data_IF_621634680900
#
_entry.id   IF_621634680900
#
_cell.length_a   1.000
_cell.length_b   1.000
_cell.length_c   1.000
_cell.angle_alpha   90.00
_cell.angle_beta   90.00
_cell.angle_gamma   90.00
#
_symmetry.space_group_name_H-M   'P 1'
#
loop_
_entity.id
_entity.type
_entity.pdbx_description
1 polymer ?
#
# COMPACT_ATOMS: atom_id res chain seq x y z
N UNK A 1 -5.68 26.94 27.62
CA UNK A 1 -4.73 27.29 28.39
C UNK A 1 -3.87 25.71 28.70
N UNK A 2 -2.84 25.48 27.65
CA UNK A 2 -1.92 24.50 28.20
C UNK A 2 -1.19 24.20 26.76
N UNK A 3 -0.35 25.31 26.49
CA UNK A 3 0.86 25.31 25.23
C UNK A 3 2.00 26.02 25.71
N UNK A 4 2.30 26.24 26.68
CA UNK A 4 3.10 27.23 27.18
C UNK A 4 4.93 27.11 28.31
N UNK A 5 4.38 25.30 29.00
CA UNK A 5 5.73 25.01 29.41
C UNK A 5 6.81 24.03 28.56
N UNK A 6 6.77 23.67 27.96
CA UNK A 6 7.74 22.75 26.90
C UNK A 6 8.68 23.65 26.59
N UNK A 7 8.90 24.60 25.88
CA UNK A 7 9.99 25.62 25.18
C UNK A 7 10.93 26.31 25.95
N UNK A 8 10.66 26.48 27.34
CA UNK A 8 11.75 26.77 28.20
C UNK A 8 12.97 26.33 29.40
N UNK A 9 12.67 25.54 28.77
CA UNK A 9 14.14 24.40 29.20
C UNK A 9 15.45 23.91 28.36
N UNK A 10 15.02 24.03 26.84
CA UNK A 10 15.91 24.14 25.98
C UNK A 10 17.39 25.14 25.83
N UNK A 11 17.01 26.41 26.28
CA UNK A 11 17.70 27.85 25.98
C UNK A 11 18.88 28.13 27.06
N UNK A 12 18.67 27.43 28.29
CA UNK A 12 19.92 27.60 29.20
C UNK A 12 20.80 27.30 29.42
N UNK A 13 21.57 26.08 28.53
CA UNK A 13 22.68 25.31 28.64
C UNK A 13 23.55 25.37 27.90
N UNK A 14 24.07 26.82 27.18
CA UNK A 14 24.96 27.30 25.95
C UNK A 14 25.16 28.45 25.88
N UNK A 15 26.16 28.92 27.50
CA UNK A 15 26.84 30.15 27.85
C UNK A 15 27.69 29.86 28.43
N UNK A 16 28.93 29.36 28.68
CA UNK A 16 30.41 29.73 29.28
C UNK A 16 31.02 28.36 28.71
N UNK A 17 32.10 29.13 28.31
CA UNK A 17 33.68 28.20 28.60
C UNK A 17 34.72 27.78 27.26
N UNK A 18 35.46 28.33 27.22
CA UNK A 18 36.48 28.71 26.21
C UNK A 18 38.06 28.11 26.98
N UNK A 19 39.32 28.08 26.23
CA UNK A 19 39.53 27.27 25.55
C UNK A 19 40.79 26.11 26.28
N UNK A 20 41.61 24.88 25.97
CA UNK A 20 42.48 24.42 25.84
C UNK A 20 43.09 22.84 25.26
N UNK A 21 43.92 22.59 24.70
CA UNK A 21 44.03 21.70 24.36
C UNK A 21 44.57 20.24 25.07
N UNK A 22 44.05 18.78 24.34
CA UNK A 22 45.10 18.02 24.42
C UNK A 22 44.94 16.84 23.24
N UNK A 23 45.59 16.26 22.47
CA UNK A 23 45.75 15.50 21.64
C UNK A 23 45.67 14.18 22.30
N UNK A 24 45.20 12.85 21.65
CA UNK A 24 45.58 11.92 20.91
C UNK A 24 44.21 10.71 20.29
N UNK A 25 44.72 9.92 19.24
CA UNK A 25 44.62 8.77 18.81
C UNK A 25 42.84 8.71 17.98
N UNK A 26 43.00 8.04 17.31
CA UNK A 26 43.11 7.05 16.14
C UNK A 26 42.27 7.20 15.17
N UNK A 27 42.54 6.87 13.40
CA UNK A 27 42.13 7.82 12.81
C UNK A 27 41.34 7.13 11.05
N UNK A 28 40.84 7.58 10.33
CA UNK A 28 41.19 7.68 8.88
C UNK A 28 39.84 6.97 8.22
N UNK A 29 38.65 7.83 7.94
CA UNK A 29 38.24 8.33 6.72
C UNK A 29 37.52 9.68 6.51
N UNK A 30 37.54 10.21 5.58
CA UNK A 30 36.84 11.66 4.20
C UNK A 30 37.73 12.72 4.61
N UNK A 31 39.13 12.67 4.62
CA UNK A 31 39.85 13.78 3.54
C UNK A 31 39.46 13.30 1.94
N UNK A 32 38.93 14.04 1.71
CA UNK A 32 38.52 14.13 -0.07
C UNK A 32 37.31 14.67 -0.63
N UNK A 33 36.63 15.64 0.00
CA UNK A 33 35.49 16.31 -1.08
C UNK A 33 35.51 17.76 -0.45
N UNK A 34 35.92 18.31 -1.81
CA UNK A 34 36.32 19.85 -2.05
C UNK A 34 35.50 20.84 -1.26
N UNK A 35 36.07 21.72 -0.80
CA UNK A 35 35.71 23.17 -0.51
C UNK A 35 35.08 23.71 -1.55
N UNK A 36 34.69 23.16 -2.87
CA UNK A 36 33.97 24.20 -4.16
C UNK A 36 32.21 23.48 -3.58
N UNK A 37 31.70 22.52 -2.80
CA UNK A 37 30.29 22.00 -2.84
C UNK A 37 29.70 23.45 -1.81
N UNK A 38 30.07 23.97 -1.04
CA UNK A 38 30.00 24.19 0.52
C UNK A 38 29.56 25.89 -0.07
N UNK A 39 30.05 26.50 -1.29
CA UNK A 39 30.19 28.00 -2.09
C UNK A 39 28.95 27.93 -2.82
N UNK A 40 29.16 26.53 -3.81
CA UNK A 40 27.82 26.80 -4.56
C UNK A 40 25.84 26.57 -4.10
N UNK A 41 25.89 25.44 -2.77
CA UNK A 41 25.11 25.89 -2.29
C UNK A 41 24.45 27.33 -1.48
N UNK A 42 25.51 27.97 -1.25
CA UNK A 42 25.43 29.69 -0.80
C UNK A 42 24.34 30.18 -1.33
N UNK A 43 25.38 30.26 -2.49
CA UNK A 43 24.92 31.36 -3.86
C UNK A 43 23.78 30.97 -4.53
N UNK A 44 23.06 29.85 -4.39
CA UNK A 44 21.79 29.15 -4.75
C UNK A 44 20.89 30.09 -4.05
N UNK A 45 21.06 29.79 -2.59
CA UNK A 45 19.75 30.02 -1.49
C UNK A 45 19.86 31.73 -1.91
N UNK A 46 21.21 32.17 -2.13
CA UNK A 46 21.07 33.72 -2.28
C UNK A 46 20.80 34.41 -3.21
N UNK A 47 20.37 33.70 -4.32
CA UNK A 47 19.52 33.98 -5.67
C UNK A 47 18.20 33.71 -6.02
N UNK A 48 17.81 32.35 -5.39
CA UNK A 48 16.75 32.14 -5.41
C UNK A 48 15.77 33.20 -4.27
N UNK A 49 16.43 33.25 -3.03
CA UNK A 49 15.66 34.65 -2.54
C UNK A 49 15.79 36.18 -3.33
N UNK A 50 16.50 36.37 -3.62
CA UNK A 50 16.87 37.73 -4.40
C UNK A 50 15.75 37.93 -5.57
N UNK A 51 15.56 35.99 -6.06
CA UNK A 51 14.50 36.24 -7.26
C UNK A 51 13.00 36.43 -6.74
N UNK A 52 13.32 35.87 -5.90
CA UNK A 52 11.94 35.97 -5.06
C UNK A 52 10.83 37.40 -4.27
N UNK A 53 12.23 37.72 -3.92
CA UNK A 53 12.11 39.48 -3.57
C UNK A 53 11.75 40.31 -4.38
N UNK A 54 12.38 40.21 -5.88
CA UNK A 54 11.93 40.83 -7.06
C UNK A 54 11.11 40.19 -7.66
N UNK A 55 10.00 39.17 -7.55
CA UNK A 55 8.95 39.36 -7.81
C UNK A 55 7.87 39.75 -6.99
N UNK A 56 7.92 39.73 -6.02
CA UNK A 56 7.00 40.35 -4.54
C UNK A 56 7.65 41.72 -4.78
N UNK A 57 8.11 42.32 -5.02
CA UNK A 57 8.65 43.84 -5.26
C UNK A 57 7.50 44.14 -6.61
N UNK A 58 7.30 43.76 -7.68
CA UNK A 58 6.87 43.76 -9.15
C UNK A 58 5.49 43.79 -8.99
N UNK A 59 5.38 42.84 -8.15
CA UNK A 59 3.38 41.76 -8.08
C UNK A 59 2.80 43.67 -7.69
N UNK A 60 3.51 44.57 -6.26
CA UNK A 60 3.06 45.40 -5.29
C UNK A 60 2.97 46.55 -6.56
N UNK A 61 4.21 46.80 -7.12
CA UNK A 61 4.06 47.84 -8.38
C UNK A 61 3.24 47.45 -9.28
N UNK A 62 2.70 46.71 -9.79
CA UNK A 62 1.83 46.34 -10.66
C UNK A 62 0.67 46.51 -10.55
N UNK A 63 0.01 46.15 -9.27
CA UNK A 63 -1.54 46.64 -8.84
C UNK A 63 -1.44 47.79 -8.58
N UNK A 64 -0.59 48.61 -8.03
CA UNK A 64 -0.48 50.19 -7.64
C UNK A 64 -0.11 51.06 -8.84
N UNK A 65 0.26 50.64 -9.80
CA UNK A 65 -0.14 51.38 -11.19
C UNK A 65 -0.91 51.16 -12.29
N UNK A 66 -2.03 49.70 -12.27
CA UNK A 66 -2.97 49.47 -12.62
C UNK A 66 -4.51 50.23 -12.14
N UNK A 67 -4.35 50.56 -11.03
CA UNK A 67 -5.06 51.43 -10.18
C UNK A 67 -5.05 52.87 -10.58
N UNK A 68 -4.13 53.61 -11.11
CA UNK A 68 -3.95 54.94 -11.90
C UNK A 68 -3.27 54.90 -13.50
N UNK A 69 -3.83 53.72 -13.94
CA UNK A 69 -4.40 54.13 -15.69
C UNK A 69 -3.39 54.08 -16.12
N UNK A 70 -1.75 54.06 -16.57
CA UNK A 70 -0.98 54.25 -17.38
C UNK A 70 -0.73 52.97 -18.20
N UNK A 71 0.04 52.95 -18.79
CA UNK A 71 0.15 52.10 -20.20
C UNK A 71 1.47 51.88 -19.63
N UNK A 72 2.29 50.19 -20.02
CA UNK A 72 3.47 49.77 -19.61
C UNK A 72 4.86 50.12 -20.90
N UNK A 73 6.01 50.25 -21.13
CA UNK A 73 7.00 50.19 -21.95
C UNK A 73 7.38 48.59 -21.85
N UNK A 74 7.80 48.47 -23.09
CA UNK A 74 8.18 46.96 -23.55
C UNK A 74 9.96 46.62 -22.86
N UNK A 75 9.58 45.47 -22.60
CA UNK A 75 11.31 45.17 -21.91
C UNK A 75 11.58 44.00 -23.25
N UNK A 76 13.44 44.43 -23.21
CA UNK A 76 14.17 43.36 -24.38
C UNK A 76 14.56 42.33 -23.31
N UNK A 77 14.68 41.07 -24.33
CA UNK A 77 14.63 39.69 -23.38
C UNK A 77 15.99 39.21 -23.74
N UNK A 78 16.56 38.92 -22.74
CA UNK A 78 18.16 38.13 -22.11
C UNK A 78 18.24 37.54 -23.13
N UNK A 79 19.75 37.43 -24.48
CA UNK A 79 20.02 36.55 -25.15
C UNK A 79 20.06 35.07 -24.66
N UNK A 80 19.82 34.26 -26.00
CA UNK A 80 19.92 32.89 -25.89
C UNK A 80 21.03 32.13 -25.49
N UNK A 81 22.48 32.55 -25.11
CA UNK A 81 23.23 32.13 -24.78
C UNK A 81 23.50 32.15 -23.28
N UNK A 82 22.56 33.08 -22.55
CA UNK A 82 22.73 32.60 -21.19
C UNK A 82 21.55 31.45 -20.52
N UNK A 83 20.44 31.33 -21.52
CA UNK A 83 19.58 30.13 -20.91
C UNK A 83 20.60 28.64 -21.62
N UNK A 84 21.43 28.32 -22.07
CA UNK A 84 22.19 27.04 -22.50
C UNK A 84 22.96 27.19 -21.49
N UNK A 85 23.71 28.43 -21.19
CA UNK A 85 24.99 28.09 -20.05
C UNK A 85 23.95 28.09 -18.48
N UNK A 86 22.54 27.96 -18.47
CA UNK A 86 22.14 27.39 -16.98
C UNK A 86 21.48 26.16 -17.35
N UNK A 87 21.12 25.51 -18.57
CA UNK A 87 20.84 24.88 -18.90
C UNK A 87 21.82 23.73 -18.80
N UNK A 88 22.86 23.85 -18.72
CA UNK A 88 23.72 22.63 -18.55
C UNK A 88 24.82 22.74 -17.28
N UNK A 89 24.80 23.72 -16.64
CA UNK A 89 24.95 23.65 -15.04
C UNK A 89 23.67 23.08 -14.52
N UNK A 90 22.80 22.91 -14.58
CA UNK A 90 21.44 22.21 -13.82
C UNK A 90 21.72 20.82 -14.33
N UNK A 91 21.64 20.38 -15.60
CA UNK A 91 22.26 18.84 -16.21
C UNK A 91 23.08 18.58 -15.86
N UNK A 92 24.82 19.41 -15.60
CA UNK A 92 25.66 18.24 -14.52
C UNK A 92 25.69 18.43 -13.10
N UNK A 93 24.84 19.14 -12.57
CA UNK A 93 24.78 19.60 -11.30
C UNK A 93 23.87 18.42 -10.60
N UNK A 94 22.42 17.59 -11.53
CA UNK A 94 21.66 16.33 -11.28
C UNK A 94 22.47 15.33 -11.98
N UNK A 95 23.42 15.27 -12.59
CA UNK A 95 24.24 14.27 -12.61
C UNK A 95 25.16 13.51 -11.56
N UNK A 96 25.40 14.46 -11.27
CA UNK A 96 26.57 14.33 -9.75
C UNK A 96 25.64 14.18 -8.45
N UNK A 97 24.24 14.47 -8.81
CA UNK A 97 23.62 14.14 -7.52
C UNK A 97 23.20 12.43 -7.82
N UNK A 98 22.67 12.27 -8.92
CA UNK A 98 22.12 10.85 -9.03
C UNK A 98 23.74 9.93 -8.81
N UNK A 99 24.39 10.33 -9.44
CA UNK A 99 26.04 9.67 -8.71
C UNK A 99 26.15 9.56 -7.59
N UNK A 100 26.15 10.44 -6.95
CA UNK A 100 26.39 10.54 -5.16
C UNK A 100 24.97 9.51 -4.97
N UNK A 101 23.73 9.37 -5.37
CA UNK A 101 22.81 8.41 -4.70
C UNK A 101 23.18 7.20 -5.05
N UNK A 102 23.65 6.70 -6.20
CA UNK A 102 24.02 5.37 -6.57
C UNK A 102 25.15 4.51 -5.62
N UNK A 103 25.99 5.59 -5.39
CA UNK A 103 27.31 5.34 -4.43
C UNK A 103 26.78 5.04 -2.92
N UNK A 104 25.87 5.69 -2.29
CA UNK A 104 25.00 5.83 -1.20
C UNK A 104 23.88 4.30 -1.20
N UNK A 105 23.64 3.89 -2.56
CA UNK A 105 22.96 2.93 -1.95
C UNK A 105 23.73 1.89 -2.49
N UNK A 106 25.00 1.64 -2.88
CA UNK A 106 26.07 0.77 -3.35
C UNK A 106 26.40 0.15 -1.92
N UNK A 107 27.01 1.43 -1.19
CA UNK A 107 27.40 1.11 0.53
C UNK A 107 26.62 0.66 1.07
N UNK A 108 25.14 1.12 1.17
CA UNK A 108 23.86 0.65 2.03
C UNK A 108 23.74 -1.20 1.39
N UNK A 109 23.79 -1.43 0.65
CA UNK A 109 23.28 -2.87 -0.08
C UNK A 109 24.59 -3.76 0.37
N UNK A 110 25.84 -3.01 0.54
CA UNK A 110 26.89 -3.78 0.92
C UNK A 110 26.92 -4.25 2.37
N UNK A 111 26.53 -3.41 3.09
CA UNK A 111 26.60 -3.62 4.23
C UNK A 111 25.60 -4.28 5.15
N UNK A 112 24.37 -4.37 4.39
CA UNK A 112 22.98 -5.06 4.29
C UNK A 112 23.66 -6.39 4.60
N UNK A 113 24.46 -6.94 2.81
CA UNK A 113 25.05 -8.12 2.62
C UNK A 113 26.53 -9.10 3.71
N UNK A 114 26.70 -7.91 4.29
CA UNK A 114 27.94 -7.99 5.29
C UNK A 114 27.07 -8.71 6.62
N UNK A 115 25.62 -7.69 7.21
CA UNK A 115 24.77 -8.27 8.30
C UNK A 115 24.59 -9.71 7.96
N UNK A 116 23.85 -9.85 6.61
CA UNK A 116 23.41 -11.34 6.62
C UNK A 116 24.47 -12.31 6.95
N UNK A 117 25.43 -11.68 6.42
CA UNK A 117 26.79 -13.24 6.55
C UNK A 117 26.96 -13.82 7.89
N UNK A 118 26.67 -12.42 8.63
CA UNK A 118 27.26 -12.53 10.16
C UNK A 118 26.24 -13.21 11.10
N UNK A 119 25.06 -13.14 10.47
CA UNK A 119 23.82 -13.72 10.90
C UNK A 119 23.81 -14.95 10.39
N UNK A 120 24.16 -15.44 9.34
CA UNK A 120 24.13 -16.90 8.85
C UNK A 120 25.36 -17.67 9.49
N UNK A 121 26.44 -17.10 9.71
CA UNK A 121 27.89 -17.70 10.07
C UNK A 121 27.40 -17.34 11.98
N UNK A 122 26.58 -17.15 13.08
CA UNK A 122 25.78 -16.87 13.90
C UNK A 122 25.00 -18.22 14.03
N UNK A 123 24.16 -18.51 13.01
CA UNK A 123 22.74 -19.56 13.40
C UNK A 123 23.81 -21.20 12.63
N UNK A 124 24.65 -21.08 11.96
CA UNK A 124 25.61 -22.37 11.57
C UNK A 124 25.90 -22.55 13.21
N UNK A 125 26.94 -21.69 13.88
CA UNK A 125 27.22 -22.07 14.86
C UNK A 125 26.31 -22.58 16.09
N UNK A 126 25.42 -22.16 16.27
CA UNK A 126 24.11 -22.60 17.21
C UNK A 126 23.54 -23.88 16.96
N UNK A 127 23.48 -24.49 15.07
CA UNK A 127 23.05 -25.68 15.14
C UNK A 127 24.37 -26.90 14.71
N UNK A 128 25.56 -26.52 14.94
CA UNK A 128 27.10 -27.44 15.18
C UNK A 128 26.75 -28.09 17.29
N UNK A 129 26.14 -27.26 18.05
CA UNK A 129 26.43 -27.48 18.90
C UNK A 129 25.12 -28.04 20.18
N UNK A 130 24.37 -28.63 19.11
CA UNK A 130 22.77 -29.22 19.68
C UNK A 130 22.56 -30.93 19.53
N UNK A 131 23.35 -31.71 19.01
CA UNK A 131 23.76 -33.22 18.57
C UNK A 131 24.76 -33.74 19.60
N UNK A 132 24.04 -33.40 20.83
CA UNK A 132 24.96 -34.97 21.71
C UNK A 132 24.21 -35.04 22.94
N UNK A 133 23.49 -36.34 23.01
CA UNK A 133 22.57 -36.37 24.10
C UNK A 133 21.12 -37.66 23.65
N UNK A 134 21.63 -38.81 24.31
CA UNK A 134 20.83 -40.19 24.56
C UNK A 134 19.75 -40.21 25.31
N UNK A 135 19.15 -41.53 24.93
CA UNK A 135 17.85 -40.95 24.88
C UNK A 135 17.79 -41.96 26.16
N UNK A 136 16.08 -42.01 26.07
CA UNK A 136 15.20 -43.66 27.28
C UNK A 136 13.98 -43.23 26.68
N UNK A 137 13.19 -44.51 26.22
CA UNK A 137 12.19 -44.88 25.83
C UNK A 137 10.96 -45.44 27.07
N UNK A 138 9.70 -44.57 27.20
CA UNK A 138 8.50 -44.87 27.62
C UNK A 138 7.27 -44.83 27.00
N UNK A 139 6.65 -45.35 26.55
CA UNK A 139 5.16 -45.55 26.02
C UNK A 139 4.21 -45.30 26.96
N UNK A 140 3.14 -44.22 26.48
CA UNK A 140 1.65 -44.09 26.54
C UNK A 140 0.75 -43.42 25.26
N UNK A 141 0.01 -43.99 24.88
CA UNK A 141 -0.89 -43.87 23.89
C UNK A 141 -2.17 -43.01 24.15
N UNK A 142 -1.86 -41.98 23.33
CA UNK A 142 -3.78 -41.24 23.20
C UNK A 142 -3.67 -41.03 22.01
N UNK A 143 -4.17 -41.51 21.03
CA UNK A 143 -5.01 -41.32 19.71
C UNK A 143 -5.60 -39.25 19.64
N UNK A 144 -4.76 -39.02 18.97
CA UNK A 144 -6.21 -37.67 18.34
C UNK A 144 -5.43 -37.37 17.21
N UNK A 145 -6.01 -37.61 15.98
CA UNK A 145 -5.33 -37.58 14.72
C UNK A 145 -5.67 -36.32 14.31
N UNK A 146 -5.21 -35.17 13.93
CA UNK A 146 -5.11 -33.77 12.89
C UNK A 146 -3.71 -33.82 12.56
N UNK A 147 -3.78 -34.60 11.44
CA UNK A 147 -2.53 -34.69 10.40
C UNK A 147 -2.10 -33.23 10.02
N UNK A 148 -1.56 -32.23 10.93
CA UNK A 148 -1.45 -30.72 10.59
C UNK A 148 -0.30 -31.02 9.12
N UNK A 149 -0.67 -31.44 8.13
CA UNK A 149 0.47 -31.26 6.85
C UNK A 149 1.08 -30.06 7.36
N UNK A 150 1.78 -29.41 7.89
CA UNK A 150 2.69 -28.47 8.01
C UNK A 150 3.38 -29.01 6.51
N UNK A 151 3.26 -28.26 5.10
CA UNK A 151 4.01 -28.14 4.33
C UNK A 151 4.75 -27.23 4.22
N UNK A 152 6.15 -27.00 4.74
CA UNK A 152 7.28 -26.53 4.10
C UNK A 152 6.80 -25.38 3.56
N UNK A 153 6.22 -23.88 3.65
CA UNK A 153 6.12 -23.09 2.25
C UNK A 153 7.57 -23.22 2.33
N UNK A 154 8.12 -23.37 1.05
CA UNK A 154 9.50 -22.62 0.37
C UNK A 154 9.41 -20.90 0.80
N UNK A 155 9.92 -20.61 1.45
CA UNK A 155 10.07 -19.20 2.03
C UNK A 155 11.01 -18.43 0.58
N UNK A 156 10.46 -19.04 -0.37
CA UNK A 156 10.95 -18.37 -1.37
C UNK A 156 10.22 -17.01 -2.42
N UNK A 157 10.52 -16.02 -2.55
CA UNK A 157 10.38 -15.19 -3.59
C UNK A 157 9.49 -16.26 -4.86
N UNK A 158 8.19 -15.29 -4.89
CA UNK A 158 7.08 -15.78 -6.12
C UNK A 158 7.92 -14.84 -7.16
N UNK A 159 8.24 -15.32 -8.40
CA UNK A 159 8.21 -14.44 -9.45
C UNK A 159 7.89 -14.16 -10.94
N UNK A 160 7.70 -13.34 -11.62
CA UNK A 160 7.01 -13.84 -12.98
C UNK A 160 7.59 -15.03 -13.64
N UNK A 161 8.83 -15.22 -13.43
CA UNK A 161 9.34 -16.67 -14.01
C UNK A 161 8.86 -17.94 -13.72
N UNK A 162 8.41 -18.01 -12.34
CA UNK A 162 8.23 -18.76 -11.10
C UNK A 162 6.76 -19.29 -11.44
N UNK A 163 5.58 -17.71 -11.93
CA UNK A 163 4.24 -18.03 -12.31
C UNK A 163 4.32 -18.83 -13.79
N UNK A 164 4.72 -18.61 -14.80
CA UNK A 164 5.16 -19.29 -15.86
C UNK A 164 5.61 -20.63 -15.88
N UNK A 165 6.15 -20.89 -14.64
CA UNK A 165 7.10 -22.61 -14.77
C UNK A 165 5.48 -22.93 -14.22
N UNK A 166 5.38 -22.43 -13.72
CA UNK A 166 3.52 -23.12 -13.04
C UNK A 166 2.73 -23.69 -14.05
N UNK A 167 2.80 -23.07 -14.63
CA UNK A 167 1.30 -22.95 -16.25
C UNK A 167 2.66 -24.30 -17.05
N UNK A 168 3.96 -24.52 -17.36
CA UNK A 168 4.34 -25.26 -17.93
C UNK A 168 4.88 -26.30 -16.93
N UNK A 169 4.54 -26.19 -15.89
CA UNK A 169 4.59 -27.79 -14.73
C UNK A 169 2.94 -27.97 -14.70
N UNK A 170 1.73 -27.57 -15.34
CA UNK A 170 0.68 -27.47 -15.17
C UNK A 170 0.02 -27.78 -13.64
N UNK A 171 0.83 -26.83 -12.90
CA UNK A 171 0.10 -26.24 -11.55
C UNK A 171 -0.37 -25.24 -11.10
N UNK A 172 -1.33 -25.07 -10.74
CA UNK A 172 -2.46 -24.15 -10.64
C UNK A 172 -1.86 -23.21 -9.84
N UNK A 173 -1.71 -22.03 -9.98
CA UNK A 173 -1.89 -20.85 -9.74
C UNK A 173 -2.91 -20.08 -8.66
N UNK A 174 -2.44 -19.58 -7.59
CA UNK A 174 -3.08 -19.14 -6.70
C UNK A 174 -3.23 -17.29 -6.41
N UNK A 175 -3.99 -16.86 -6.65
CA UNK A 175 -4.16 -15.67 -6.40
C UNK A 175 -5.57 -15.19 -5.67
N UNK A 176 -5.27 -14.39 -4.83
CA UNK A 176 -6.34 -13.61 -4.04
C UNK A 176 -5.70 -12.13 -4.03
N UNK A 177 -6.95 -11.17 -3.64
CA UNK A 177 -6.63 -10.22 -3.63
C UNK A 177 -6.11 -9.23 -1.88
N UNK A 178 -5.53 -8.31 -1.85
CA UNK A 178 -5.11 -7.94 -0.77
C UNK A 178 -5.36 -6.47 -0.61
N UNK A 179 -5.62 -5.33 0.58
CA UNK A 179 -5.61 -4.35 0.82
C UNK A 179 -5.46 -3.51 1.74
N UNK A 180 -4.98 -4.27 2.94
CA UNK A 180 -4.25 -3.54 3.82
C UNK A 180 -3.60 -4.68 5.15
N UNK A 181 -2.89 -4.29 5.64
CA UNK A 181 -1.85 -5.03 6.63
C UNK A 181 -2.16 -6.18 6.81
N UNK A 182 -3.09 -6.35 7.63
CA UNK A 182 -3.77 -7.86 8.04
C UNK A 182 -4.56 -8.75 7.02
N UNK A 183 -4.73 -8.43 6.11
CA UNK A 183 -5.56 -9.08 5.18
C UNK A 183 -4.20 -9.44 4.66
N UNK A 184 -3.27 -8.56 4.22
CA UNK A 184 -2.09 -9.65 3.34
C UNK A 184 -1.20 -10.17 4.62
N UNK A 185 -1.22 -9.68 5.89
CA UNK A 185 -0.31 -10.89 6.70
C UNK A 185 -1.32 -12.30 6.34
N UNK A 186 -2.61 -12.61 6.49
CA UNK A 186 -3.04 -13.68 6.21
C UNK A 186 -2.88 -14.36 5.04
N UNK A 187 -2.76 -13.33 3.76
CA UNK A 187 -2.67 -14.00 2.40
C UNK A 187 -1.03 -14.58 2.08
N UNK A 188 -0.21 -14.00 3.08
CA UNK A 188 1.17 -14.47 2.98
C UNK A 188 1.23 -15.66 3.58
N UNK A 189 0.40 -15.60 5.29
CA UNK A 189 0.89 -17.41 5.69
C UNK A 189 -0.20 -18.15 5.07
N UNK A 190 -0.86 -17.79 4.26
CA UNK A 190 -1.51 -19.23 3.39
C UNK A 190 -1.18 -19.30 2.15
N UNK A 191 0.23 -18.85 1.67
CA UNK A 191 1.16 -19.40 0.99
C UNK A 191 0.19 -19.00 -0.62
N UNK A 192 -0.07 -17.39 -0.66
CA UNK A 192 -1.02 -17.48 -2.18
C UNK A 192 0.51 -16.94 -3.19
N UNK A 193 -0.04 -17.69 -4.22
CA UNK A 193 1.25 -17.19 -5.09
C UNK A 193 1.21 -15.97 -5.48
N UNK A 194 0.39 -15.14 -5.91
CA UNK A 194 0.10 -13.46 -6.32
C UNK A 194 -1.19 -12.77 -5.34
N UNK A 195 -0.46 -11.62 -4.61
CA UNK A 195 -1.02 -10.96 -3.64
C UNK A 195 -1.65 -9.37 -5.14
N UNK A 196 -2.78 -9.79 -5.01
CA UNK A 196 -3.81 -8.65 -5.90
C UNK A 196 -3.89 -7.30 -5.03
N UNK A 197 -3.46 -6.05 -5.20
CA UNK A 197 -3.86 -4.80 -4.52
C UNK A 197 -4.77 -4.25 -6.18
N UNK A 198 -5.94 -5.02 -5.85
CA UNK A 198 -7.20 -4.31 -7.03
C UNK A 198 -7.56 -3.22 -6.27
N UNK A 199 -7.96 -2.66 -7.77
CA UNK A 199 -8.74 -0.98 -7.65
C UNK A 199 -10.39 -1.35 -7.20
N UNK A 200 -10.54 -2.64 -7.15
CA UNK A 200 -12.07 -3.43 -6.50
C UNK A 200 -12.16 -2.87 -5.09
N UNK A 201 -10.70 -2.28 -4.31
CA UNK A 201 -10.95 -1.54 -3.12
C UNK A 201 -11.40 -0.35 -2.87
N UNK A 202 -11.88 0.12 -4.35
CA UNK A 202 -12.92 1.36 -4.32
C UNK A 202 -13.98 1.10 -3.40
N UNK A 203 -14.14 -0.25 -4.24
CA UNK A 203 -15.87 -0.69 -3.46
C UNK A 203 -15.88 -1.22 -2.39
N UNK A 204 -15.00 -2.18 -1.80
CA UNK A 204 -15.03 -3.40 -0.96
C UNK A 204 -14.55 -2.68 0.82
N UNK A 205 -13.63 -1.87 0.41
CA UNK A 205 -12.64 -1.20 1.63
C UNK A 205 -12.96 0.38 1.25
N UNK A 206 -13.87 0.91 0.28
CA UNK A 206 -13.97 2.48 0.81
C UNK A 206 -15.54 2.91 0.37
N UNK A 207 -16.28 1.71 0.03
CA UNK A 207 -17.78 1.54 -0.40
C UNK A 207 -18.20 2.49 -1.45
N UNK A 208 -17.15 3.04 -2.65
CA UNK A 208 -18.28 3.66 -3.92
C UNK A 208 -18.55 2.40 -4.70
N UNK A 209 -19.52 2.79 -5.08
CA UNK A 209 -20.78 2.18 -6.18
C UNK A 209 -19.95 1.47 -7.39
N UNK A 210 -18.70 2.16 -8.39
CA UNK A 210 -17.63 1.34 -9.15
C UNK A 210 -16.13 1.69 -8.45
N UNK A 211 -15.41 1.00 -9.39
CA UNK A 211 -14.20 1.54 -9.58
C UNK A 211 -13.60 2.56 -10.23
N UNK A 212 -14.37 3.43 -10.66
CA UNK A 212 -14.33 4.72 -11.29
C UNK A 212 -13.39 5.93 -10.97
N UNK A 213 -14.04 6.19 -9.30
CA UNK A 213 -13.42 6.98 -8.45
C UNK A 213 -12.16 6.91 -7.79
N UNK A 214 -11.88 5.77 -7.82
CA UNK A 214 -10.71 5.22 -7.00
C UNK A 214 -8.89 6.11 -7.72
N UNK A 215 -8.32 6.65 -6.95
CA UNK A 215 -6.87 7.49 -7.59
C UNK A 215 -5.64 6.98 -7.20
N UNK A 216 -4.90 7.25 -8.63
CA UNK A 216 -3.39 6.21 -8.04
C UNK A 216 -2.90 6.56 -6.74
N UNK A 217 -3.02 7.61 -6.51
CA UNK A 217 -2.51 7.74 -4.76
C UNK A 217 -3.56 6.74 -3.72
N UNK A 218 -4.62 6.61 -3.89
CA UNK A 218 -5.51 6.05 -3.34
C UNK A 218 -4.72 4.15 -3.38
N UNK A 219 -4.48 3.88 -4.53
CA UNK A 219 -4.33 2.61 -4.75
C UNK A 219 -2.49 2.58 -4.10
N UNK A 220 -1.72 3.43 -4.47
CA UNK A 220 -0.65 3.20 -3.74
C UNK A 220 -0.58 3.19 -2.56
N UNK A 221 -1.30 3.70 -1.60
CA UNK A 221 -1.41 3.64 -0.70
C UNK A 221 -2.04 2.67 0.38
N UNK A 222 -3.01 1.23 -0.36
CA UNK A 222 -2.95 0.28 0.34
C UNK A 222 -2.29 -0.67 -0.53
N UNK A 223 -1.32 -0.08 -1.48
CA UNK A 223 -0.10 -1.16 -1.80
C UNK A 223 0.74 -1.15 -0.77
N UNK A 224 1.46 -0.22 -0.34
CA UNK A 224 1.89 -0.01 0.95
C UNK A 224 1.90 -0.43 1.93
N UNK A 225 0.29 -0.59 2.19
CA UNK A 225 -0.38 -1.70 3.25
C UNK A 225 0.01 -2.86 3.61
N UNK A 226 -0.10 -3.51 1.84
CA UNK A 226 0.01 -4.83 1.58
C UNK A 226 1.36 -4.89 1.56
N UNK A 227 2.12 -3.96 0.79
CA UNK A 227 3.95 -4.45 1.24
C UNK A 227 4.57 -4.76 2.26
N UNK A 228 3.87 -3.81 3.46
CA UNK A 228 4.53 -4.26 4.83
C UNK A 228 3.73 -5.66 5.27
N UNK A 229 2.71 -6.39 4.98
CA UNK A 229 2.32 -7.33 5.55
C UNK A 229 2.47 -8.86 4.47
N UNK A 230 3.04 -8.48 3.29
CA UNK A 230 3.26 -9.56 2.67
C UNK A 230 5.16 -9.59 2.03
N UNK A 231 6.00 -9.05 2.68
CA UNK A 231 7.27 -8.22 1.97
C UNK A 231 7.65 -8.66 1.31
N UNK A 232 7.77 -10.85 1.51
CA UNK A 232 9.07 -11.50 0.99
C UNK A 232 8.57 -12.08 -0.05
N UNK A 233 7.60 -13.13 0.07
CA UNK A 233 7.20 -14.15 -0.90
C UNK A 233 6.05 -14.37 -1.79
N UNK A 234 4.89 -13.53 -1.96
CA UNK A 234 3.78 -13.41 -3.20
C UNK A 234 4.32 -12.89 -3.99
N UNK A 235 3.84 -12.63 -5.17
CA UNK A 235 4.48 -11.74 -6.04
C UNK A 235 3.27 -10.76 -5.92
N UNK A 236 3.50 -9.54 -5.72
CA UNK A 236 2.62 -8.74 -5.50
C UNK A 236 2.14 -7.31 -6.50
N UNK A 237 1.01 -7.56 -6.97
CA UNK A 237 0.44 -6.94 -8.43
C UNK A 237 0.12 -5.56 -7.78
N UNK A 238 -0.30 -4.70 -8.68
CA UNK A 238 -0.68 -2.90 -8.42
C UNK A 238 -1.63 -2.95 -9.66
N UNK A 239 -2.77 -2.85 -9.24
CA UNK A 239 -3.95 -2.53 -10.27
C UNK A 239 -3.54 -1.23 -10.85
N UNK A 240 -3.42 -0.31 -12.27
CA UNK A 240 -3.42 0.95 -12.58
C UNK A 240 -4.95 1.36 -12.64
N UNK A 241 -5.27 2.26 -12.03
CA UNK A 241 -6.55 2.76 -11.82
C UNK A 241 -6.62 3.44 -12.98
N UNK A 242 -8.03 3.59 -13.20
CA UNK A 242 -8.84 4.14 -14.49
C UNK A 242 -8.43 5.85 -14.92
N UNK A 243 -7.98 5.81 -16.05
CA UNK A 243 -7.19 7.55 -15.89
C UNK A 243 -6.35 7.82 -15.67
N UNK A 244 -5.38 6.56 -15.20
CA UNK A 244 -3.90 6.54 -14.65
C UNK A 244 -3.17 6.34 -16.30
N UNK A 245 -3.42 5.55 -17.45
CA UNK A 245 -2.97 4.66 -18.34
C UNK A 245 -3.51 5.37 -19.59
N UNK A 246 -4.71 5.62 -19.69
CA UNK A 246 -5.06 5.67 -20.90
C UNK A 246 -5.07 6.95 -21.97
N UNK A 247 -3.90 7.23 -21.84
CA UNK A 247 -3.46 8.22 -22.42
C UNK A 247 -3.02 8.00 -23.95
N UNK A 248 -2.71 8.94 -24.88
CA UNK A 248 -2.15 8.82 -26.27
C UNK A 248 -0.48 8.78 -26.23
N UNK A 249 -0.36 9.95 -24.97
CA UNK A 249 0.79 9.92 -24.78
C UNK A 249 1.23 8.85 -23.40
N UNK A 250 1.90 7.84 -23.90
CA UNK A 250 2.10 6.30 -23.28
C UNK A 250 3.32 6.56 -22.10
N UNK A 251 3.83 7.57 -22.03
CA UNK A 251 5.11 7.85 -20.94
C UNK A 251 4.43 8.14 -19.73
N UNK A 252 2.86 8.60 -19.35
CA UNK A 252 1.80 9.29 -18.67
C UNK A 252 1.73 7.89 -17.83
N UNK A 253 2.01 6.52 -18.38
CA UNK A 253 1.09 5.52 -18.04
C UNK A 253 2.76 4.74 -17.57
N UNK A 254 4.02 4.77 -18.08
CA UNK A 254 5.00 4.26 -17.78
C UNK A 254 5.13 4.80 -16.09
N UNK A 255 5.37 6.26 -16.23
CA UNK A 255 5.66 6.77 -15.17
C UNK A 255 4.63 6.82 -13.92
N UNK A 256 3.46 6.26 -14.07
CA UNK A 256 2.43 6.34 -13.41
C UNK A 256 2.70 4.43 -12.69
N UNK A 257 3.02 4.11 -13.79
CA UNK A 257 3.55 2.47 -13.34
C UNK A 257 5.02 2.37 -12.46
N UNK A 258 5.90 3.68 -12.79
CA UNK A 258 6.67 3.95 -12.09
C UNK A 258 6.54 4.11 -10.42
N UNK A 259 5.35 5.02 -10.05
CA UNK A 259 5.09 5.21 -9.05
C UNK A 259 4.40 3.67 -7.73
N UNK A 260 3.76 3.36 -9.20
CA UNK A 260 2.98 1.82 -8.40
C UNK A 260 4.47 1.00 -7.95
N UNK A 261 5.82 1.26 -8.21
CA UNK A 261 6.27 -0.12 -8.09
C UNK A 261 7.18 0.85 -7.02
N UNK A 262 7.42 2.19 -7.06
CA UNK A 262 8.47 2.86 -6.46
C UNK A 262 8.03 3.28 -5.05
N UNK A 263 6.66 3.51 -4.89
CA UNK A 263 6.28 4.27 -3.87
C UNK A 263 5.33 3.34 -3.45
N UNK A 264 4.38 2.21 -4.06
CA UNK A 264 3.92 1.61 -3.81
C UNK A 264 4.56 -0.15 -2.95
N UNK A 265 5.09 -0.34 -3.86
CA UNK A 265 6.32 -1.43 -3.60
C UNK A 265 6.06 -2.40 -4.40
N UNK A 266 5.03 -2.64 -5.30
CA UNK A 266 5.13 -3.84 -5.85
C UNK A 266 5.97 -4.21 -7.46
N UNK A 267 5.53 -5.47 -7.22
CA UNK A 267 6.95 -6.44 -8.24
C UNK A 267 5.95 -6.13 -9.63
N UNK A 268 5.11 -5.76 -9.44
CA UNK A 268 4.20 -5.72 -11.51
C UNK A 268 2.99 -4.64 -11.31
N UNK A 269 2.61 -4.22 -12.08
CA UNK A 269 0.97 -3.76 -12.49
C UNK A 269 0.10 -4.51 -13.44
N UNK A 270 -1.08 -4.35 -13.04
CA UNK A 270 -2.17 -4.74 -13.93
C UNK A 270 -2.82 -3.55 -15.02
N UNK A 271 -3.04 -3.98 -15.90
CA UNK A 271 -3.76 -2.94 -17.11
C UNK A 271 -5.14 -3.99 -17.84
N UNK A 272 -6.23 -3.15 -17.56
CA UNK A 272 -7.24 -3.42 -18.18
C UNK A 272 -7.41 -3.27 -19.56
N UNK A 273 -7.93 -3.97 -20.57
CA UNK A 273 -8.31 -4.13 -22.06
C UNK A 273 -7.20 -4.47 -23.00
N UNK A 274 -7.73 -5.74 -23.68
CA UNK A 274 -6.41 -6.15 -24.71
C UNK A 274 -6.73 -4.59 -26.47
N UNK A 275 -7.41 -4.15 -26.48
CA UNK A 275 -7.66 -3.00 -27.87
C UNK A 275 -5.92 -3.04 -27.90
N UNK A 276 -5.90 -2.72 -29.61
CA UNK A 276 -4.41 -2.27 -30.01
C UNK A 276 -3.90 -1.02 -29.22
N UNK A 277 -4.73 0.19 -28.89
CA UNK A 277 -3.97 1.09 -27.91
C UNK A 277 -3.55 1.10 -26.52
N UNK A 278 -4.26 0.28 -26.24
CA UNK A 278 -4.10 -0.81 -24.80
C UNK A 278 -2.88 -1.88 -24.69
N UNK A 279 -2.68 -2.31 -26.19
CA UNK A 279 -1.25 -2.95 -26.42
C UNK A 279 -0.56 -2.36 -26.32
N UNK A 280 0.05 -1.19 -26.93
CA UNK A 280 1.15 -0.13 -27.23
C UNK A 280 1.32 0.30 -25.90
N UNK A 281 0.42 0.94 -25.22
CA UNK A 281 0.50 1.07 -23.55
C UNK A 281 1.29 0.11 -22.68
N UNK A 282 0.97 -1.32 -23.03
CA UNK A 282 1.55 -2.32 -22.57
C UNK A 282 3.00 -2.32 -22.89
N UNK A 283 3.28 -2.43 -23.98
CA UNK A 283 4.61 -2.89 -24.56
C UNK A 283 5.36 -1.43 -24.10
N UNK A 284 4.85 -0.51 -24.35
CA UNK A 284 6.24 0.76 -23.68
C UNK A 284 6.51 0.32 -22.55
N UNK A 285 4.95 -0.23 -21.08
CA UNK A 285 5.98 -0.08 -20.16
C UNK A 285 6.65 -1.31 -19.75
N UNK A 286 6.34 -2.86 -20.41
CA UNK A 286 7.07 -3.58 -20.25
C UNK A 286 8.51 -3.72 -21.10
N UNK A 287 8.89 -2.56 -21.98
CA UNK A 287 9.96 -1.96 -22.16
C UNK A 287 10.80 -1.23 -21.50
N UNK A 288 9.94 -0.18 -20.74
CA UNK A 288 10.02 -0.01 -19.45
C UNK A 288 10.59 -0.57 -18.01
N UNK A 289 10.72 -2.04 -18.45
CA UNK A 289 11.14 -2.46 -17.72
C UNK A 289 10.39 -3.19 -16.41
N UNK A 290 8.73 -2.78 -16.62
CA UNK A 290 8.01 -3.04 -15.28
C UNK A 290 7.16 -4.51 -15.73
N UNK A 291 6.70 -5.63 -15.12
CA UNK A 291 5.89 -6.35 -15.63
C UNK A 291 4.90 -6.27 -14.87
N UNK A 292 3.85 -6.72 -16.73
CA UNK A 292 2.71 -6.53 -17.08
C UNK A 292 1.69 -8.00 -16.52
N UNK A 293 0.69 -7.81 -15.48
CA UNK A 293 -0.23 -8.60 -15.70
C UNK A 293 -1.45 -8.26 -16.44
N UNK A 294 -1.94 -8.36 -17.71
CA UNK A 294 -3.07 -7.92 -18.57
C UNK A 294 -4.23 -8.37 -17.86
N UNK A 295 -5.68 -7.54 -18.41
CA UNK A 295 -6.87 -8.53 -18.41
C UNK A 295 -7.80 -8.08 -19.54
N UNK A 296 -8.44 -9.06 -19.70
CA UNK A 296 -9.47 -8.92 -20.93
C UNK A 296 -11.24 -9.86 -20.11
N UNK A 297 -11.79 -9.76 -20.84
CA UNK A 297 -13.32 -9.98 -20.59
C UNK A 297 -14.16 -8.91 -20.06
N UNK A 298 -14.73 -9.34 -19.11
CA UNK A 298 -15.29 -7.91 -18.42
C UNK A 298 -14.21 -7.31 -17.48
N UNK A 299 -14.13 -5.82 -18.22
CA UNK A 299 -12.77 -4.75 -17.13
C UNK A 299 -14.05 -3.67 -16.66
N UNK A 300 -13.89 -3.50 -15.21
CA UNK A 300 -14.93 -3.13 -14.92
C UNK A 300 -14.83 -1.44 -14.61
N UNK A 301 -13.29 -0.83 -15.03
CA UNK A 301 -12.95 0.22 -15.48
C UNK A 301 -13.94 1.08 -16.33
N UNK A 302 -14.19 -0.46 -17.52
CA UNK A 302 -15.22 0.56 -18.63
C UNK A 302 -16.81 0.15 -18.51
N UNK A 303 -17.12 -0.14 -17.19
CA UNK A 303 -18.62 -0.57 -16.83
C UNK A 303 -19.62 0.45 -17.33
N UNK A 304 -19.27 1.75 -17.39
CA UNK A 304 -20.39 2.91 -18.30
C UNK A 304 -20.61 2.60 -19.66
N UNK A 305 -18.93 1.84 -20.30
CA UNK A 305 -19.63 1.63 -21.67
C UNK A 305 -19.96 0.27 -22.07
N UNK A 306 -19.38 -0.89 -20.68
CA UNK A 306 -19.86 -2.36 -21.02
C UNK A 306 -21.68 -2.49 -20.59
N UNK A 307 -22.61 -1.40 -19.44
CA UNK A 307 -23.82 -1.15 -19.05
C UNK A 307 -24.13 -2.41 -18.58
N UNK A 308 -22.85 -2.35 -17.49
CA UNK A 308 -23.13 -2.83 -15.70
C UNK A 308 -22.18 -4.77 -16.33
N UNK A 309 -22.08 -5.00 -15.26
CA UNK A 309 -21.45 -6.21 -14.81
C UNK A 309 -21.99 -7.20 -15.61
N UNK A 310 -21.47 -7.40 -17.00
CA UNK A 310 -22.28 -9.05 -17.37
C UNK A 310 -21.06 -9.55 -18.09
N UNK A 311 -21.86 -11.03 -18.60
CA UNK A 311 -20.60 -12.05 -18.94
C UNK A 311 -20.35 -11.37 -20.36
N UNK A 312 -19.61 -11.67 -20.67
CA UNK A 312 -18.69 -11.03 -21.95
C UNK A 312 -18.43 -12.71 -23.19
N UNK A 313 -17.99 -12.42 -24.19
CA UNK A 313 -18.12 -13.75 -25.21
C UNK A 313 -18.76 -14.51 -25.60
N UNK A 314 -20.41 -14.55 -24.79
CA UNK A 314 -21.09 -15.03 -25.21
C UNK A 314 -21.74 -15.50 -26.48
N UNK A 315 -21.13 -14.80 -27.60
CA UNK A 315 -21.08 -14.67 -29.28
C UNK A 315 -19.83 -14.77 -30.08
N UNK A 316 -19.94 -16.11 -30.72
CA UNK A 316 -18.53 -16.26 -31.50
C UNK A 316 -17.72 -15.17 -31.59
N UNK A 317 -18.33 -14.57 -32.38
CA UNK A 317 -17.22 -13.30 -32.66
C UNK A 317 -16.73 -12.43 -31.47
N UNK A 318 -17.43 -11.95 -30.50
CA UNK A 318 -17.38 -11.54 -29.56
C UNK A 318 -16.12 -12.83 -28.27
N UNK A 319 -16.73 -14.11 -28.55
CA UNK A 319 -15.16 -14.82 -28.20
C UNK A 319 -14.09 -14.71 -28.82
N UNK A 320 -13.67 -14.54 -30.28
CA UNK A 320 -12.72 -14.28 -31.22
C UNK A 320 -12.34 -13.38 -30.46
N UNK A 321 -12.85 -11.80 -30.56
CA UNK A 321 -12.39 -10.61 -30.32
C UNK A 321 -11.14 -11.23 -28.98
N UNK A 322 -11.90 -11.49 -27.91
CA UNK A 322 -11.11 -11.77 -26.76
C UNK A 322 -10.22 -12.68 -26.59
N UNK A 323 -10.06 -13.81 -27.76
CA UNK A 323 -9.08 -14.10 -27.85
C UNK A 323 -7.91 -13.37 -28.70
N UNK A 324 -8.32 -12.33 -29.14
CA UNK A 324 -7.42 -12.09 -30.13
C UNK A 324 -6.39 -10.85 -29.36
N UNK A 325 -6.95 -10.13 -28.57
CA UNK A 325 -7.38 -9.28 -27.46
C UNK A 325 -6.34 -10.02 -26.42
N UNK A 326 -6.08 -11.04 -25.82
CA UNK A 326 -5.17 -12.04 -25.05
C UNK A 326 -3.96 -11.93 -25.49
N UNK A 327 -3.64 -12.47 -26.86
CA UNK A 327 -2.84 -12.36 -27.73
C UNK A 327 -2.52 -11.32 -27.88
N UNK A 328 -2.92 -10.31 -28.84
CA UNK A 328 -2.03 -9.22 -28.83
C UNK A 328 -1.41 -8.71 -27.23
N UNK A 329 -2.18 -9.11 -25.97
CA UNK A 329 -1.30 -8.69 -24.76
C UNK A 329 -0.23 -9.74 -24.40
N UNK A 330 -0.08 -10.77 -24.97
CA UNK A 330 0.87 -11.43 -25.01
C UNK A 330 2.13 -11.17 -25.80
N UNK A 331 2.27 -10.49 -27.06
CA UNK A 331 2.54 -9.93 -27.98
C UNK A 331 3.33 -8.87 -27.53
N UNK A 332 2.69 -8.27 -26.51
CA UNK A 332 3.24 -6.40 -25.85
C UNK A 332 4.16 -7.22 -24.83
N UNK A 333 4.17 -8.35 -24.28
CA UNK A 333 5.30 -8.95 -23.71
C UNK A 333 4.05 -8.57 -21.82
N UNK A 334 3.03 -8.97 -21.94
CA UNK A 334 2.09 -9.38 -20.57
C UNK A 334 3.06 -10.85 -20.17
N UNK A 335 2.97 -10.91 -18.93
CA UNK A 335 3.55 -12.28 -18.27
C UNK A 335 2.35 -13.47 -17.60
N UNK A 336 0.96 -12.61 -17.78
CA UNK A 336 -0.07 -13.61 -17.80
C UNK A 336 -1.25 -12.63 -17.91
N UNK A 337 -2.00 -13.40 -18.29
CA UNK A 337 -3.57 -12.47 -18.51
C UNK A 337 -4.42 -12.66 -17.72
N UNK A 338 -5.64 -12.16 -16.84
CA UNK A 338 -6.79 -12.72 -16.19
C UNK A 338 -8.14 -12.20 -17.33
N UNK A 339 -9.20 -13.64 -17.30
CA UNK A 339 -9.54 -13.73 -17.65
C UNK A 339 -11.07 -13.48 -17.19
N UNK A 340 -11.99 -12.48 -16.68
CA UNK A 340 -13.14 -12.24 -16.06
C UNK A 340 -14.14 -12.66 -16.42
N UNK A 341 -15.30 -13.15 -15.86
CA UNK A 341 -17.27 -13.31 -16.49
C UNK A 341 -16.99 -13.78 -17.99
N UNK A 342 -16.13 -14.95 -18.13
CA UNK A 342 -16.45 -15.39 -19.80
C UNK A 342 -16.65 -16.82 -19.92
N UNK A 343 -17.34 -17.52 -21.12
CA UNK A 343 -17.76 -18.93 -20.68
C UNK A 343 -16.25 -19.53 -20.64
N UNK A 344 -16.88 -20.78 -20.24
CA UNK A 344 -15.64 -21.73 -19.51
C UNK A 344 -14.95 -22.06 -21.20
N UNK A 345 -15.76 -22.66 -21.81
CA UNK A 345 -15.26 -22.99 -23.29
C UNK A 345 -14.15 -22.21 -23.89
N UNK A 346 -14.52 -20.77 -23.62
CA UNK A 346 -14.17 -20.01 -24.04
C UNK A 346 -12.53 -19.68 -23.40
N UNK A 347 -12.86 -19.60 -22.28
CA UNK A 347 -11.63 -19.04 -21.51
C UNK A 347 -10.64 -20.64 -21.36
N UNK A 348 -10.75 -21.82 -21.60
CA UNK A 348 -10.13 -23.36 -21.84
C UNK A 348 -9.32 -22.87 -23.17
N UNK A 349 -9.98 -22.48 -24.53
CA UNK A 349 -9.40 -22.24 -25.92
C UNK A 349 -8.09 -21.33 -25.57
N UNK A 350 -8.29 -20.33 -24.93
CA UNK A 350 -7.72 -18.68 -24.66
C UNK A 350 -6.57 -19.21 -23.78
N UNK A 351 -6.43 -20.60 -22.60
CA UNK A 351 -5.74 -20.74 -21.51
C UNK A 351 -4.80 -21.79 -22.67
N UNK A 352 -5.26 -22.51 -23.76
CA UNK A 352 -4.37 -23.51 -24.96
C UNK A 352 -3.55 -22.77 -25.79
N UNK A 353 -3.84 -21.33 -25.92
CA UNK A 353 -3.64 -20.70 -27.72
C UNK A 353 -2.30 -20.12 -26.89
N UNK A 354 -2.68 -19.50 -25.79
CA UNK A 354 -1.58 -18.43 -25.11
C UNK A 354 -0.14 -19.63 -24.65
N UNK A 355 0.92 -18.89 -24.33
CA UNK A 355 2.09 -19.09 -23.99
C UNK A 355 2.09 -19.01 -22.32
N UNK A 356 1.67 -17.79 -22.51
CA UNK A 356 1.79 -17.26 -20.83
C UNK A 356 0.72 -17.90 -20.37
N UNK A 357 0.66 -17.77 -18.95
CA UNK A 357 -0.42 -18.23 -17.40
C UNK A 357 -2.03 -17.30 -17.88
N UNK A 358 -2.99 -18.09 -17.77
CA UNK A 358 -4.41 -17.05 -17.75
C UNK A 358 -4.72 -17.05 -16.18
N UNK A 359 -5.50 -16.16 -15.46
CA UNK A 359 -6.04 -16.51 -14.07
C UNK A 359 -7.39 -16.18 -14.24
N UNK A 360 -7.96 -17.10 -13.98
CA UNK A 360 -9.46 -17.26 -13.78
C UNK A 360 -10.54 -16.00 -12.79
N UNK A 361 -11.36 -15.95 -13.28
CA UNK A 361 -12.21 -14.91 -12.24
C UNK A 361 -13.56 -15.36 -12.77
N UNK A 362 -14.80 -16.38 -12.49
CA UNK A 362 -15.99 -16.34 -13.31
C UNK A 362 -15.33 -16.57 -14.76
N UNK A 363 -14.56 -17.42 -14.98
CA UNK A 363 -14.09 -18.18 -16.58
C UNK A 363 -13.85 -19.77 -16.33
N UNK A 364 -14.58 -20.25 -14.97
CA UNK A 364 -14.39 -21.66 -15.24
C UNK A 364 -13.13 -22.23 -14.57
N UNK A 365 -12.66 -23.43 -14.43
CA UNK A 365 -11.30 -24.53 -14.37
C UNK A 365 -10.46 -24.41 -15.36
N UNK A 366 -10.87 -24.23 -16.19
CA UNK A 366 -10.31 -24.30 -17.59
C UNK A 366 -8.74 -23.57 -17.67
N UNK A 367 -8.80 -22.41 -16.75
CA UNK A 367 -7.58 -21.25 -16.70
C UNK A 367 -6.20 -21.92 -15.83
N UNK A 368 -5.02 -21.46 -16.18
CA UNK A 368 -3.81 -22.22 -15.04
C UNK A 368 -4.04 -21.64 -13.95
N UNK A 369 -4.67 -20.12 -13.82
CA UNK A 369 -4.53 -20.04 -11.78
C UNK A 369 -6.03 -19.38 -11.84
N UNK A 370 -6.67 -18.82 -10.43
CA UNK A 370 -7.84 -18.36 -9.80
C UNK A 370 -7.64 -16.94 -9.18
N UNK A 371 -8.10 -16.09 -9.57
CA UNK A 371 -8.40 -15.43 -8.66
C UNK A 371 -9.90 -14.91 -7.93
N UNK A 372 -9.76 -14.56 -6.52
CA UNK A 372 -11.14 -13.82 -6.39
C UNK A 372 -10.68 -12.34 -5.20
N UNK A 373 -12.50 -11.93 -5.23
CA UNK A 373 -11.69 -10.45 -3.68
C UNK A 373 -11.72 -11.58 -2.60
N UNK A 374 -10.89 -10.86 -1.59
CA UNK A 374 -10.65 -11.41 -0.06
C UNK A 374 -12.15 -11.59 0.63
N UNK A 375 -12.63 -10.03 0.34
CA UNK A 375 -14.48 -9.93 0.76
C UNK A 375 -15.31 -10.79 0.90
N UNK A 376 -15.15 -11.24 -0.61
CA UNK A 376 -16.39 -12.28 -1.17
C UNK A 376 -15.58 -13.71 -0.80
N UNK A 377 -14.55 -14.03 -1.23
CA UNK A 377 -13.71 -15.32 -0.53
C UNK A 377 -14.31 -15.53 0.86
N UNK A 378 -14.36 -14.33 1.93
CA UNK A 378 -14.11 -15.33 3.21
C UNK A 378 -15.58 -14.40 4.01
N UNK A 379 -16.79 -14.00 3.31
CA UNK A 379 -18.10 -13.56 2.95
C UNK A 379 -17.66 -12.48 4.21
N UNK A 380 -16.97 -11.98 4.07
CA UNK A 380 -17.04 -10.72 5.14
C UNK A 380 -17.95 -9.61 5.18
N UNK A 381 -18.37 -9.08 4.29
CA UNK A 381 -19.30 -8.62 4.36
C UNK A 381 -21.18 -9.09 3.23
N UNK A 382 -21.82 -8.21 5.17
CA UNK A 382 -23.09 -8.90 4.75
C UNK A 382 -24.30 -7.18 4.66
N UNK A 383 -24.14 -6.72 3.41
CA UNK A 383 -24.99 -5.10 3.33
C UNK A 383 -26.30 -5.11 3.88
N UNK A 384 -26.62 -4.42 4.64
CA UNK A 384 -28.00 -4.49 5.39
C UNK A 384 -29.08 -3.69 4.42
N UNK A 385 -28.24 -2.91 3.15
CA UNK A 385 -29.50 -2.67 2.30
C UNK A 385 -28.94 -3.13 0.76
N UNK A 386 -28.24 -3.71 0.26
CA UNK A 386 -27.77 -4.93 -0.49
C UNK A 386 -28.06 -6.06 -0.39
N UNK A 387 -28.95 -7.03 -0.81
CA UNK A 387 -29.16 -8.78 -1.12
C UNK A 387 -27.69 -8.99 -0.83
N UNK A 388 -27.60 -10.34 -0.01
CA UNK A 388 -26.39 -10.94 -0.26
C UNK A 388 -25.70 -11.00 -1.59
N UNK A 389 -25.18 -9.83 -2.18
CA UNK A 389 -24.46 -10.08 -3.64
C UNK A 389 -22.90 -11.18 -3.75
N UNK A 390 -23.01 -12.01 -3.65
CA UNK A 390 -21.41 -12.73 -3.38
C UNK A 390 -22.13 -12.86 -4.99
N UNK A 391 -21.31 -12.70 -6.01
CA UNK A 391 -21.08 -12.96 -7.36
C UNK A 391 -21.56 -14.67 -7.28
N UNK A 392 -21.88 -14.58 -8.19
CA UNK A 392 -22.38 -16.06 -8.68
C UNK A 392 -21.37 -17.41 -9.04
N UNK A 393 -20.38 -16.43 -9.27
CA UNK A 393 -18.80 -17.21 -9.45
C UNK A 393 -18.13 -17.70 -8.42
N UNK A 394 -18.44 -16.98 -7.19
CA UNK A 394 -17.46 -16.78 -6.08
C UNK A 394 -18.70 -17.99 -4.98
N UNK A 395 -17.24 -18.90 -4.32
CA UNK A 395 -16.93 -19.68 -3.47
C UNK A 395 -16.98 -18.95 -2.11
N UNK A 396 -17.91 -18.64 -0.91
CA UNK A 396 -18.05 -18.68 -0.13
C UNK A 396 -16.90 -19.80 0.58
N UNK A 397 -15.34 -19.45 1.01
CA UNK A 397 -15.16 -20.44 1.76
C UNK A 397 -14.50 -20.01 3.30
N UNK A 398 -15.14 -19.02 3.78
CA UNK A 398 -15.68 -18.39 5.30
C UNK A 398 -17.33 -17.92 5.60
N UNK A 399 -17.26 -17.45 6.31
CA UNK A 399 -18.92 -16.19 7.09
C UNK A 399 -17.89 -15.16 7.88
N UNK A 400 -16.67 -14.59 7.50
CA UNK A 400 -16.51 -13.94 9.04
C UNK A 400 -16.81 -12.74 9.05
N UNK A 401 -18.27 -12.25 8.59
CA UNK A 401 -19.48 -11.44 8.76
C UNK A 401 -20.17 -11.79 9.74
N UNK A 402 -20.48 -12.56 9.78
CA UNK A 402 -21.36 -13.35 10.80
C UNK A 402 -20.57 -12.97 11.95
N UNK A 403 -19.38 -13.86 12.77
CA UNK A 403 -18.46 -13.71 13.71
C UNK A 403 -18.09 -12.52 14.00
N UNK A 404 -17.81 -11.36 12.72
CA UNK A 404 -17.66 -10.03 13.05
C UNK A 404 -18.87 -9.40 13.91
N UNK A 405 -19.98 -9.71 13.92
CA UNK A 405 -21.45 -8.88 14.01
C UNK A 405 -21.68 -9.78 14.99
N UNK A 406 -21.53 -11.13 15.65
CA UNK A 406 -21.77 -11.84 16.55
C UNK A 406 -20.96 -10.97 17.91
N UNK A 407 -19.80 -10.84 17.41
CA UNK A 407 -18.59 -10.37 18.78
C UNK A 407 -19.39 -8.95 18.79
N UNK A 408 -19.27 -8.14 17.98
CA UNK A 408 -19.81 -6.70 17.80
C UNK A 408 -21.24 -6.90 18.83
N UNK A 409 -21.70 -7.55 18.62
CA UNK A 409 -23.25 -7.72 19.49
C UNK A 409 -23.03 -8.25 20.78
N UNK A 410 -22.31 -9.06 21.56
CA UNK A 410 -21.72 -9.59 22.52
C UNK A 410 -21.05 -8.78 23.14
N UNK A 411 -20.25 -8.14 22.88
CA UNK A 411 -19.24 -6.72 22.88
C UNK A 411 -20.50 -5.82 23.85
N UNK A 412 -21.33 -5.18 23.28
CA UNK A 412 -22.43 -4.67 23.59
C UNK A 412 -23.25 -5.01 24.88
N UNK A 413 -23.61 -6.30 24.20
CA UNK A 413 -24.71 -7.15 25.19
C UNK A 413 -23.83 -6.63 27.00
N UNK A 414 -22.41 -7.10 26.81
CA UNK A 414 -21.71 -7.57 28.20
C UNK A 414 -21.59 -5.73 28.50
N UNK A 415 -21.25 -4.91 27.68
CA UNK A 415 -21.09 -3.42 28.08
C UNK A 415 -22.46 -3.09 28.93
N UNK A 416 -23.59 -3.13 28.30
CA UNK A 416 -24.94 -2.74 28.78
C UNK A 416 -25.52 -3.34 29.99
N UNK A 417 -24.54 -4.56 30.22
CA UNK A 417 -25.14 -5.37 31.36
C UNK A 417 -24.57 -5.23 32.43
N UNK A 418 -23.76 -4.84 32.38
CA UNK A 418 -22.36 -4.48 33.24
C UNK A 418 -21.23 -5.46 33.77
N UNK A 419 -21.46 -6.67 32.47
CA UNK A 419 -20.60 -7.61 32.23
C UNK A 419 -18.92 -7.51 32.24
N UNK A 420 -19.06 -6.36 31.34
CA UNK A 420 -17.57 -5.78 30.82
C UNK A 420 -17.77 -4.54 31.37
N UNK A 421 -15.97 -4.02 31.57
CA UNK A 421 -15.20 -5.00 32.00
C UNK A 421 -15.24 -5.98 33.32
N UNK A 422 -15.09 -7.49 33.43
CA UNK A 422 -15.26 -7.92 34.64
C UNK A 422 -13.70 -7.97 35.12
N UNK A 423 -14.00 -8.12 36.27
CA UNK A 423 -12.61 -8.38 37.22
C UNK A 423 -11.52 -8.79 36.75
N UNK A 424 -11.61 -9.82 35.44
CA UNK A 424 -10.43 -10.33 34.65
C UNK A 424 -9.31 -9.19 33.69
N UNK A 425 -10.66 -8.23 33.18
CA UNK A 425 -10.38 -7.20 32.49
C UNK A 425 -10.26 -6.10 33.17
N UNK A 426 -10.12 -5.86 34.85
CA UNK A 426 -9.90 -4.83 35.12
C UNK A 426 -8.44 -4.73 36.33
N UNK A 427 -7.62 -5.17 35.69
CA UNK A 427 -6.03 -5.42 36.18
C UNK A 427 -5.23 -3.96 37.18
N UNK A 428 -5.62 -3.44 36.61
CA UNK A 428 -5.18 -1.88 37.39
C UNK A 428 -6.13 -1.53 38.48
N UNK A 429 -5.35 -1.35 40.01
CA UNK A 429 -5.62 -1.78 41.41
C UNK A 429 -4.72 -0.66 41.96
N UNK A 430 -6.24 0.18 42.57
CA UNK A 430 -5.38 1.62 43.78
C UNK A 430 -5.07 0.39 45.07
N UNK A 431 -3.95 1.26 45.48
CA UNK A 431 -3.83 0.41 47.28
C UNK A 431 -4.89 1.37 48.33
N UNK A 432 -5.22 0.37 48.93
CA UNK A 432 -6.36 0.82 49.82
C UNK A 432 -6.15 2.01 50.91
N UNK A 433 -4.99 2.36 51.12
CA UNK A 433 -4.11 3.88 51.58
C UNK A 433 -4.59 4.95 50.55
N UNK A 434 -4.47 4.88 49.35
CA UNK A 434 -4.28 6.09 48.13
C UNK A 434 -6.22 5.61 48.14
N UNK A 435 -7.18 4.56 47.86
CA UNK A 435 -8.27 4.94 47.64
C UNK A 435 -9.17 5.15 48.49
N UNK A 436 -8.73 5.65 49.92
CA UNK A 436 -9.36 5.95 50.93
C UNK A 436 -9.19 7.68 50.65
N UNK A 437 -7.81 8.18 50.24
CA UNK A 437 -7.80 9.31 50.02
C UNK A 437 -8.18 9.91 48.79
N UNK A 438 -8.43 9.25 47.39
CA UNK A 438 -8.76 9.56 46.59
C UNK A 438 -10.31 9.98 46.84
N UNK A 439 -11.42 8.90 47.33
CA UNK A 439 -12.49 9.39 48.43
C UNK A 439 -12.85 10.28 49.13
N UNK A 440 -11.64 10.54 49.69
CA UNK A 440 -11.73 11.92 51.11
C UNK A 440 -11.81 13.26 49.72
N UNK A 441 -10.82 13.19 48.68
CA UNK A 441 -10.99 14.10 48.02
C UNK A 441 -12.08 14.36 47.10
N UNK A 442 -12.81 13.31 46.72
CA UNK A 442 -14.07 13.76 45.90
C UNK A 442 -15.13 13.93 46.91
N UNK A 443 -14.99 13.75 48.07
CA UNK A 443 -16.11 13.72 49.10
C UNK A 443 -15.97 15.57 49.37
N UNK A 444 -14.88 15.96 49.48
CA UNK A 444 -14.79 17.80 49.70
C UNK A 444 -14.89 18.73 48.35
N UNK A 445 -14.90 17.80 47.58
CA UNK A 445 -15.30 18.58 45.96
C UNK A 445 -16.62 18.81 46.07
N UNK A 446 -17.51 17.08 45.74
CA UNK A 446 -18.87 17.49 46.63
C UNK A 446 -19.21 18.37 47.31
N UNK A 447 -18.70 19.02 48.60
CA UNK A 447 -19.55 19.50 49.45
C UNK A 447 -18.97 21.05 49.01
N UNK A 448 -17.88 21.51 48.49
CA UNK A 448 -17.93 22.49 47.94
C UNK A 448 -18.65 23.19 46.65
N UNK A 449 -19.44 22.20 46.07
CA UNK A 449 -20.36 22.54 44.91
C UNK A 449 -21.49 22.72 45.30
N UNK A 450 -21.95 22.54 46.09
CA UNK A 450 -23.27 22.57 47.33
C UNK A 450 -24.49 21.39 45.95
N UNK A 451 -23.74 20.36 45.98
CA UNK A 451 -24.87 19.42 45.16
C UNK A 451 -25.16 18.44 46.48
N UNK A 452 -26.52 19.18 46.95
CA UNK A 452 -27.31 18.22 48.09
C UNK A 452 -28.18 17.24 47.01
N UNK A 453 -28.07 15.93 47.35
CA UNK A 453 -28.88 14.85 46.50
C UNK A 453 -30.06 14.72 46.27
N UNK A 454 -30.71 15.65 44.91
CA UNK A 454 -32.29 15.28 44.66
C UNK A 454 -32.24 14.55 43.52
N UNK A 455 -32.78 13.61 43.75
CA UNK A 455 -33.04 12.32 42.89
C UNK A 455 -33.45 12.42 41.59
N UNK A 456 -33.02 12.09 40.16
CA UNK A 456 -33.11 12.65 39.00
C UNK A 456 -34.80 12.40 38.71
N UNK A 457 -35.05 13.56 38.46
CA UNK A 457 -36.54 13.71 38.07
C UNK A 457 -36.70 13.06 36.65
N UNK A 458 -37.85 11.68 36.18
CA UNK A 458 -38.04 10.82 35.15
C UNK A 458 -38.30 11.40 33.82
N UNK A 459 -38.36 13.04 34.08
CA UNK A 459 -38.72 13.59 33.32
C UNK A 459 -37.69 14.39 31.89
N UNK A 460 -36.44 14.53 32.24
CA UNK A 460 -35.45 14.78 31.17
C UNK A 460 -35.09 13.15 29.79
N UNK A 461 -36.06 12.82 29.17
CA UNK A 461 -36.22 12.36 28.05
C UNK A 461 -35.62 13.22 26.77
N UNK A 462 -34.22 13.11 26.83
CA UNK A 462 -33.48 13.83 25.84
C UNK A 462 -33.95 13.41 24.54
N UNK A 463 -34.62 14.45 24.03
CA UNK A 463 -35.30 14.19 22.65
C UNK A 463 -34.52 14.45 21.45
N UNK A 464 -33.38 13.73 21.21
CA UNK A 464 -32.22 13.53 20.03
C UNK A 464 -32.39 13.86 18.65
N UNK A 465 -33.48 13.65 18.65
CA UNK A 465 -34.56 14.03 16.95
C UNK A 465 -35.44 14.99 17.27
N UNK A 466 -35.14 16.50 16.36
CA UNK A 466 -36.03 17.42 16.26
C UNK A 466 -37.20 16.96 16.13
N UNK A 467 -38.27 17.69 16.75
CA UNK A 467 -39.77 17.50 16.32
C UNK A 467 -39.47 18.68 14.99
N UNK A 468 -40.15 17.56 13.92
CA UNK A 468 -40.64 17.97 12.26
C UNK A 468 -41.86 18.96 12.55
N UNK A 469 -41.67 20.28 12.67
CA UNK A 469 -42.86 20.72 12.25
C UNK A 469 -42.71 21.40 10.61
#
# INVERSE_FOLDING_TARGET
MMTSILLRRAAARASSTSPRSTHDNIPFMVALASSSCRRQVCTIATMNHNIMQGSIRHRRHAVAAAAAGNRYPRMDYLSASNIELVGQRHYHCHHQHQQYYQIQHQQKQTDINLHYRRHLASSLAHFSSSTSGSGDATNTSTTTTAASSTTTTDNKKVTTLSIIAKKRRNQKITMVTAYDYPSAVHVDRAGMDIVLVGDSCAMVELGFETTLPITLDQMIHHCQAVKRGAPNRPLLVGDMPFGSYEFDNVDIALQNAYRMVKEGGMDAVKFEGGTEARSKIVRHVVQGGIAVLGHVGLTPQAINVLGGFRAQGRKAEQARTLLDEALRLQDAGAFAVVLECIPSNVASVITEQLEIPTIGIGAGGGTSGQVLVFHDLLGMLSHPHHEEFCPKFCKKYASVGIHINDGLAQFKKEVEEGMFPGKEYSPYTMSAEEEAIFNDLVSKDKAKVGLTSETPDESDQLNLYGSKH
#
